data_IF_176336075314
#
_entry.id   IF_176336075314
#
_cell.length_a   1.000
_cell.length_b   1.000
_cell.length_c   1.000
_cell.angle_alpha   90.00
_cell.angle_beta   90.00
_cell.angle_gamma   90.00
#
_symmetry.space_group_name_H-M   'P 1'
#
loop_
_entity.id
_entity.type
_entity.pdbx_description
1 polymer ?
#
# COMPACT_ATOMS: atom_id res chain seq x y z
N UNK A 1 -15.08 5.10 -5.92
CA UNK A 1 -13.91 3.52 -5.93
C UNK A 1 -14.34 2.49 -6.96
N UNK A 2 -13.94 1.72 -7.38
CA UNK A 2 -14.65 0.03 -8.38
C UNK A 2 -14.17 -1.09 -7.57
N UNK A 3 -15.04 -1.44 -6.72
CA UNK A 3 -14.57 -2.92 -5.83
C UNK A 3 -14.18 -3.92 -6.75
N UNK A 4 -13.86 -4.96 -6.78
CA UNK A 4 -13.84 -6.28 -7.59
C UNK A 4 -13.98 -7.04 -6.53
N UNK A 5 -14.91 -8.09 -7.13
CA UNK A 5 -15.47 -8.96 -6.52
C UNK A 5 -14.22 -10.72 -6.48
N UNK A 6 -14.20 -11.41 -5.84
CA UNK A 6 -13.07 -12.92 -6.10
C UNK A 6 -13.41 -13.36 -6.98
N UNK A 7 -15.00 -13.34 -7.74
CA UNK A 7 -15.45 -14.39 -8.82
C UNK A 7 -15.10 -13.42 -10.24
N UNK A 8 -14.06 -12.03 -9.79
CA UNK A 8 -14.00 -11.86 -11.09
C UNK A 8 -12.47 -11.49 -11.27
N UNK A 9 -11.75 -12.46 -10.26
CA UNK A 9 -9.86 -12.69 -10.47
C UNK A 9 -9.75 -14.48 -10.82
N UNK A 10 -9.16 -14.63 -11.85
CA UNK A 10 -9.24 -15.65 -12.37
C UNK A 10 -7.91 -16.23 -11.87
N UNK A 11 -6.89 -15.74 -11.69
CA UNK A 11 -5.60 -16.24 -11.26
C UNK A 11 -5.13 -15.87 -9.37
N UNK A 12 -4.95 -16.66 -9.27
CA UNK A 12 -4.21 -17.47 -7.80
C UNK A 12 -3.29 -16.29 -8.38
N UNK A 13 -2.90 -15.53 -6.75
CA UNK A 13 -0.99 -14.97 -6.53
C UNK A 13 -0.99 -14.29 -7.53
N UNK A 14 -2.10 -13.56 -8.13
CA UNK A 14 -1.99 -12.37 -9.21
C UNK A 14 -1.92 -10.62 -8.59
N UNK A 15 -2.81 -11.08 -7.11
CA UNK A 15 -3.22 -9.79 -6.54
C UNK A 15 -2.21 -9.57 -5.31
N UNK A 16 -1.87 -8.24 -5.54
CA UNK A 16 -0.93 -7.73 -3.99
C UNK A 16 -1.34 -7.08 -3.02
N UNK A 17 -1.08 -7.04 -2.22
CA UNK A 17 -1.58 -6.37 -1.37
C UNK A 17 -0.67 -5.05 -0.28
N UNK A 18 -1.33 -4.03 -0.48
CA UNK A 18 -0.65 -3.09 -0.20
C UNK A 18 -1.37 -2.08 0.57
N UNK A 19 -0.23 -0.71 1.13
CA UNK A 19 -0.56 -0.22 2.12
C UNK A 19 0.42 0.43 2.81
N UNK A 20 0.05 1.01 4.42
CA UNK A 20 0.69 1.80 5.27
C UNK A 20 0.95 0.42 6.59
N UNK A 21 2.58 -0.04 6.93
CA UNK A 21 2.30 -0.62 7.53
C UNK A 21 2.43 -1.87 7.61
N UNK A 22 2.67 -2.42 6.63
CA UNK A 22 1.68 -3.81 5.97
C UNK A 22 2.37 -5.28 6.97
N UNK A 23 3.59 -5.18 7.42
CA UNK A 23 4.32 -6.18 7.84
C UNK A 23 3.60 -6.61 9.15
N UNK A 24 3.36 -6.05 10.14
CA UNK A 24 1.97 -6.55 11.26
C UNK A 24 0.77 -7.03 10.27
N UNK A 25 0.24 -6.25 9.31
CA UNK A 25 -0.99 -6.37 8.76
C UNK A 25 -1.37 -7.91 8.17
N UNK A 26 0.27 -8.08 7.32
CA UNK A 26 0.11 -9.25 6.94
C UNK A 26 0.29 -10.51 7.91
N UNK A 27 0.75 -10.49 9.11
CA UNK A 27 1.13 -11.50 10.24
C UNK A 27 -0.57 -11.64 10.73
N UNK A 28 -0.98 -10.71 10.50
CA UNK A 28 -2.81 -11.00 11.13
C UNK A 28 -3.66 -11.37 10.17
N UNK A 29 -3.27 -10.67 8.87
CA UNK A 29 -4.27 -11.25 7.31
C UNK A 29 -3.70 -12.90 7.77
N UNK A 30 -2.53 -13.37 7.94
CA UNK A 30 -2.38 -14.82 7.89
C UNK A 30 -3.44 -15.06 8.67
N UNK A 31 -3.38 -15.12 9.84
CA UNK A 31 -4.76 -15.69 11.02
C UNK A 31 -5.97 -15.59 10.83
N UNK A 32 -6.37 -14.34 10.65
CA UNK A 32 -7.69 -14.38 10.36
C UNK A 32 -8.40 -14.39 9.03
N UNK A 33 -7.99 -14.83 7.88
CA UNK A 33 -7.92 -14.87 6.32
C UNK A 33 -7.20 -15.55 5.65
N UNK A 34 -6.19 -16.96 6.42
CA UNK A 34 -5.38 -17.35 5.81
C UNK A 34 -5.89 -17.69 4.39
N UNK A 35 -7.12 -18.47 3.81
CA UNK A 35 -7.30 -18.46 1.95
C UNK A 35 -7.64 -17.26 1.67
N UNK A 36 -7.71 -16.30 2.18
CA UNK A 36 -7.20 -14.78 1.11
C UNK A 36 -6.26 -13.93 0.95
N UNK A 37 -4.92 -14.45 2.18
CA UNK A 37 -4.19 -14.33 2.20
C UNK A 37 -3.24 -15.58 1.24
N UNK A 38 -3.46 -16.91 1.16
CA UNK A 38 -3.00 -18.09 0.09
C UNK A 38 -3.12 -17.77 -1.41
N UNK A 39 -4.39 -16.93 -1.71
CA UNK A 39 -4.79 -16.35 -2.61
C UNK A 39 -3.99 -15.41 -2.80
N UNK A 40 -3.49 -14.05 -2.16
CA UNK A 40 -2.95 -13.47 -2.63
C UNK A 40 -1.55 -13.96 -3.04
N UNK A 41 -0.52 -13.03 -4.06
CA UNK A 41 1.01 -13.09 -3.90
C UNK A 41 1.96 -13.11 -2.60
N UNK A 42 2.40 -13.65 -3.19
CA UNK A 42 3.64 -13.30 -1.26
C UNK A 42 4.21 -12.27 -1.44
N UNK A 43 4.29 -11.50 -2.48
CA UNK A 43 5.20 -9.83 -2.39
C UNK A 43 3.93 -8.84 -2.03
N UNK A 44 4.68 -7.68 -1.06
CA UNK A 44 3.43 -6.75 -0.71
C UNK A 44 4.38 -5.35 -1.18
N UNK A 45 3.55 -4.55 -1.39
CA UNK A 45 3.76 -3.21 -1.23
C UNK A 45 3.20 -2.34 -0.37
N UNK A 46 4.91 -2.46 0.70
CA UNK A 46 4.33 -1.14 1.65
C UNK A 46 4.58 0.40 1.28
N UNK A 47 3.63 1.41 1.67
CA UNK A 47 4.00 2.62 2.04
C UNK A 47 4.75 3.38 2.88
N UNK A 48 5.95 3.32 2.72
CA UNK A 48 7.21 3.56 4.11
C UNK A 48 7.45 4.94 3.13
N UNK A 49 6.83 5.91 4.30
CA UNK A 49 7.27 7.59 4.02
C UNK A 49 8.55 7.86 4.75
N UNK A 50 9.08 6.90 5.48
CA UNK A 50 10.52 7.74 6.05
C UNK A 50 11.39 7.18 5.17
N UNK A 51 12.00 6.20 4.12
CA UNK A 51 12.72 6.27 3.10
C UNK A 51 12.46 7.28 1.91
N UNK A 52 11.14 7.95 1.83
CA UNK A 52 10.95 9.20 1.05
C UNK A 52 11.62 10.70 1.85
N UNK A 53 11.24 10.71 2.98
CA UNK A 53 12.11 12.02 4.01
C UNK A 53 13.39 11.90 4.41
N UNK A 54 14.03 10.70 4.38
CA UNK A 54 15.82 10.57 4.08
C UNK A 54 16.26 11.32 2.58
N UNK A 55 16.07 10.53 2.06
CA UNK A 55 16.96 10.48 0.29
C UNK A 55 15.65 11.71 -0.63
N UNK A 56 14.73 11.94 -0.29
CA UNK A 56 14.13 13.02 -0.88
C UNK A 56 13.21 14.18 0.22
N UNK A 57 14.04 14.30 0.96
CA UNK A 57 13.76 15.42 2.06
C UNK A 57 12.79 16.68 1.33
N UNK A 58 13.33 17.41 0.43
CA UNK A 58 12.53 18.21 -0.61
C UNK A 58 10.82 18.07 -0.77
N UNK A 59 11.29 17.05 -1.92
CA UNK A 59 10.06 15.97 -2.20
C UNK A 59 9.10 15.99 -1.09
N UNK A 60 9.07 15.19 -0.23
CA UNK A 60 8.60 14.71 0.97
C UNK A 60 7.78 15.85 1.73
N UNK A 61 8.29 17.03 2.09
CA UNK A 61 8.06 18.44 2.80
C UNK A 61 6.61 18.80 1.58
N UNK A 62 6.72 18.70 0.38
CA UNK A 62 5.59 19.15 -0.75
C UNK A 62 4.50 17.88 -0.64
N UNK A 63 4.47 16.75 -0.30
CA UNK A 63 3.42 15.67 -0.17
C UNK A 63 2.08 16.20 0.46
N UNK A 64 1.19 15.41 -0.19
CA UNK A 64 -0.37 15.89 0.22
C UNK A 64 -1.05 16.20 1.51
N UNK A 65 -0.21 15.24 2.06
CA UNK A 65 -0.80 14.88 3.26
C UNK A 65 0.61 14.66 4.71
N UNK A 66 -0.05 14.42 6.02
CA UNK A 66 1.40 14.54 6.59
C UNK A 66 0.98 13.28 7.12
N UNK A 67 2.45 12.40 8.37
CA UNK A 67 1.86 11.22 8.13
C UNK A 67 0.48 10.56 9.06
N UNK A 68 0.28 11.83 10.41
CA UNK A 68 -0.78 11.16 11.38
C UNK A 68 -1.73 12.07 10.58
N UNK A 69 -2.27 12.74 9.51
CA UNK A 69 -3.28 12.60 8.83
C UNK A 69 -4.61 11.77 8.82
N UNK A 70 -4.33 10.51 9.26
CA UNK A 70 -5.37 9.67 9.53
C UNK A 70 -5.23 8.48 8.66
N UNK A 71 -5.64 7.20 9.33
CA UNK A 71 -5.45 5.65 8.25
C UNK A 71 -6.22 5.58 7.03
N UNK A 72 -6.68 6.91 6.37
CA UNK A 72 -7.13 6.91 4.90
C UNK A 72 -6.77 6.34 3.90
N UNK A 73 -7.48 5.64 3.63
CA UNK A 73 -7.19 4.85 2.36
C UNK A 73 -6.73 6.07 1.42
N UNK A 74 -7.55 6.72 0.95
CA UNK A 74 -7.59 7.38 0.01
C UNK A 74 -5.95 8.74 -0.20
N UNK A 75 -5.96 8.60 1.09
CA UNK A 75 -4.75 9.53 1.12
C UNK A 75 -3.37 8.98 1.40
N UNK A 76 -3.37 7.30 1.45
CA UNK A 76 -2.39 6.48 0.88
C UNK A 76 -2.20 6.30 -0.66
N UNK A 77 -3.34 5.91 -1.14
CA UNK A 77 -3.52 5.93 -3.11
C UNK A 77 -2.96 7.33 -3.36
N UNK A 78 -3.10 9.01 -2.86
CA UNK A 78 -2.87 10.30 -3.62
C UNK A 78 -1.27 10.36 -3.06
N UNK A 79 -0.58 9.53 -1.93
CA UNK A 79 0.16 9.27 -1.39
C UNK A 79 1.56 8.70 -2.25
N UNK A 80 0.98 8.16 -2.18
CA UNK A 80 1.78 7.04 -4.04
C UNK A 80 2.09 7.26 -5.21
N UNK A 81 0.93 7.91 -5.54
CA UNK A 81 0.74 9.03 -6.71
C UNK A 81 1.74 10.06 -6.77
N UNK A 82 1.95 10.80 -5.70
CA UNK A 82 2.45 11.79 -5.47
C UNK A 82 4.32 10.88 -5.37
N UNK A 83 4.41 9.88 -5.04
CA UNK A 83 5.91 10.09 -4.73
C UNK A 83 6.27 8.83 -6.61
N UNK A 84 5.18 8.51 -6.77
CA UNK A 84 5.52 7.68 -7.92
C UNK A 84 5.69 8.96 -9.52
N UNK A 85 5.33 10.42 -9.37
CA UNK A 85 5.42 11.34 -10.56
C UNK A 85 6.33 12.26 -10.03
N UNK A 86 6.94 12.15 -8.51
CA UNK A 86 7.95 12.99 -7.92
C UNK A 86 9.51 11.99 -8.05
N UNK A 87 9.20 11.11 -7.53
CA UNK A 87 10.57 10.02 -7.67
C UNK A 87 11.06 9.46 -8.39
N UNK A 88 10.13 8.56 -9.05
CA UNK A 88 10.00 7.71 -9.69
C UNK A 88 10.19 7.73 -11.67
N UNK A 89 10.74 7.62 -11.96
CA UNK A 89 11.00 7.49 -13.57
C UNK A 89 10.50 6.48 -14.38
#
# INVERSE_FOLDING_TARGET
MKFVHRNQIYRERFLIVAGKFLGPVRSELKKIAPQFNEFCHYRSVDIVSILCEKWFPNIYKQRPFKNDDGNDLNNSIELVRFYRWTIFK
#
